data_IF_049500405003
#
_entry.id   IF_049500405003
#
_cell.length_a   1.000
_cell.length_b   1.000
_cell.length_c   1.000
_cell.angle_alpha   90.00
_cell.angle_beta   90.00
_cell.angle_gamma   90.00
#
_symmetry.space_group_name_H-M   'P 1'
#
loop_
_entity.id
_entity.type
_entity.pdbx_description
1 polymer ?
#
# COMPACT_ATOMS: atom_id res chain seq x y z
N UNK A 1 -3.06 -21.44 -11.65
CA UNK A 1 -3.59 -21.62 -10.39
C UNK A 1 -4.65 -20.25 -9.95
N UNK A 2 -5.77 -20.80 -9.36
CA UNK A 2 -6.78 -19.62 -9.17
C UNK A 2 -6.08 -18.73 -8.33
N UNK A 3 -6.98 -17.24 -8.35
CA UNK A 3 -6.91 -16.28 -7.33
C UNK A 3 -6.85 -17.04 -6.26
N UNK A 4 -7.57 -17.48 -5.88
CA UNK A 4 -8.09 -18.26 -4.22
C UNK A 4 -7.07 -19.60 -3.85
N UNK A 5 -6.40 -20.26 -4.78
CA UNK A 5 -5.48 -21.29 -4.74
C UNK A 5 -4.09 -20.68 -4.82
N UNK A 6 -3.66 -19.13 -5.59
CA UNK A 6 -2.53 -18.58 -4.48
C UNK A 6 -2.49 -18.04 -3.59
N UNK A 7 -3.44 -17.20 -3.01
CA UNK A 7 -3.93 -16.71 -1.97
C UNK A 7 -3.39 -18.08 -0.64
N UNK A 8 -3.67 -18.69 -0.81
CA UNK A 8 -3.67 -20.26 -0.03
C UNK A 8 -2.25 -20.27 -0.12
N UNK A 9 -1.23 -20.64 -1.40
CA UNK A 9 -0.22 -21.19 -1.41
C UNK A 9 0.88 -19.88 -0.89
N UNK A 10 0.52 -18.28 -0.93
CA UNK A 10 1.24 -17.11 -0.33
C UNK A 10 0.97 -17.38 1.43
N UNK A 11 -0.23 -18.01 2.19
CA UNK A 11 -0.83 -18.10 3.31
C UNK A 11 0.38 -18.87 3.61
N UNK A 12 0.75 -20.04 3.02
CA UNK A 12 1.81 -21.03 3.68
C UNK A 12 3.07 -20.69 4.11
N UNK A 13 3.65 -20.89 4.85
CA UNK A 13 4.79 -20.61 4.95
C UNK A 13 5.97 -20.78 4.20
N UNK A 14 5.22 -21.70 3.16
CA UNK A 14 6.37 -22.81 2.56
C UNK A 14 7.18 -22.11 0.82
N UNK A 15 6.87 -20.52 0.24
CA UNK A 15 7.10 -19.61 -0.85
C UNK A 15 7.44 -18.12 0.10
N UNK A 16 7.67 -17.63 1.10
CA UNK A 16 7.71 -16.25 1.80
C UNK A 16 8.71 -16.78 3.46
N UNK A 17 9.92 -16.15 3.07
CA UNK A 17 10.58 -16.14 4.11
C UNK A 17 10.68 -14.97 4.76
N UNK A 18 10.76 -14.10 5.83
CA UNK A 18 10.91 -13.09 6.14
C UNK A 18 12.22 -12.85 6.80
N UNK A 19 13.08 -11.74 6.30
CA UNK A 19 14.27 -11.61 6.56
C UNK A 19 14.37 -9.93 6.96
N UNK A 20 15.55 -10.12 7.22
CA UNK A 20 15.69 -8.37 8.18
C UNK A 20 16.98 -8.27 7.32
N UNK A 21 16.25 -6.41 6.82
CA UNK A 21 17.99 -5.88 6.39
C UNK A 21 18.88 -5.45 6.99
N UNK A 22 18.49 -5.11 8.46
CA UNK A 22 19.08 -4.32 9.30
C UNK A 22 18.67 -3.16 9.10
N UNK A 23 17.79 -2.67 8.76
CA UNK A 23 16.86 -0.91 8.87
C UNK A 23 15.81 -1.30 10.04
N UNK A 24 16.17 0.19 10.48
CA UNK A 24 14.91 -0.03 11.52
C UNK A 24 13.47 0.71 10.77
N UNK A 25 12.67 -0.04 11.27
CA UNK A 25 10.94 0.66 10.75
C UNK A 25 11.25 1.81 11.21
N UNK A 26 10.65 2.50 10.24
CA UNK A 26 10.60 4.39 10.11
C UNK A 26 9.34 4.94 10.06
N UNK A 27 8.56 5.65 10.55
CA UNK A 27 7.42 6.43 10.76
C UNK A 27 7.34 7.68 10.21
N UNK A 28 6.78 8.77 10.09
CA UNK A 28 6.56 10.06 9.40
C UNK A 28 7.06 10.62 10.50
N UNK A 29 7.94 11.68 10.65
CA UNK A 29 8.69 12.32 11.73
C UNK A 29 7.33 13.93 12.14
N UNK A 30 6.94 14.24 10.99
CA UNK A 30 5.23 15.24 11.60
C UNK A 30 4.11 14.41 10.88
N UNK A 31 3.02 15.44 11.35
CA UNK A 31 1.27 15.02 11.18
C UNK A 31 1.30 15.69 9.51
N UNK A 32 0.61 14.88 8.66
CA UNK A 32 0.58 15.47 7.20
C UNK A 32 -1.21 15.18 7.20
N UNK A 33 -1.62 16.38 6.89
CA UNK A 33 -3.04 16.60 6.06
C UNK A 33 -3.31 17.07 4.92
N UNK A 34 -4.38 16.04 3.99
CA UNK A 34 -4.83 16.57 2.92
C UNK A 34 -6.17 16.96 2.66
N UNK A 35 -6.65 17.27 1.92
CA UNK A 35 -8.24 16.92 1.79
C UNK A 35 -7.92 17.16 0.06
N UNK A 36 -8.81 16.39 -0.38
CA UNK A 36 -9.63 16.43 -2.18
C UNK A 36 -10.05 15.80 -2.55
N UNK A 37 -10.76 15.87 -3.57
CA UNK A 37 -11.74 15.29 -4.08
C UNK A 37 -11.53 13.73 -4.65
N UNK A 38 -12.47 12.68 -4.81
CA UNK A 38 -12.41 11.29 -4.86
C UNK A 38 -12.34 11.22 -5.75
N UNK A 39 -11.56 10.06 -6.63
CA UNK A 39 -12.56 9.77 -8.20
C UNK A 39 -13.73 9.22 -8.54
N UNK A 40 -13.76 8.03 -7.61
CA UNK A 40 -15.27 7.33 -8.31
C UNK A 40 -16.08 7.97 -7.25
N UNK A 41 -15.86 8.38 -6.48
CA UNK A 41 -17.69 9.15 -5.52
C UNK A 41 -17.61 10.68 -5.90
N UNK A 42 -16.49 11.08 -6.60
CA UNK A 42 -16.59 12.63 -6.41
C UNK A 42 -17.07 13.51 -5.65
N UNK A 43 -16.74 12.86 -4.33
CA UNK A 43 -16.90 13.84 -2.78
C UNK A 43 -15.68 14.39 -2.40
N UNK A 44 -15.72 15.22 -1.33
CA UNK A 44 -14.51 15.65 -0.76
C UNK A 44 -14.36 14.87 0.68
N UNK A 45 -12.83 14.49 0.13
CA UNK A 45 -12.35 13.60 1.89
C UNK A 45 -10.84 14.32 2.12
N UNK A 46 -10.90 13.99 3.54
CA UNK A 46 -9.76 14.27 4.24
C UNK A 46 -9.15 13.29 4.46
N UNK A 47 -7.94 13.32 4.50
CA UNK A 47 -6.67 12.13 4.90
C UNK A 47 -5.43 12.75 5.90
N UNK A 48 -5.38 12.01 7.29
CA UNK A 48 -4.72 12.72 8.12
C UNK A 48 -3.78 11.56 8.04
N UNK A 49 -2.17 11.83 7.91
CA UNK A 49 -1.07 10.44 8.61
C UNK A 49 -0.74 10.71 9.55
N UNK A 50 -0.96 10.27 10.32
CA UNK A 50 -0.25 10.32 11.97
C UNK A 50 1.18 9.04 11.87
N UNK A 51 2.31 9.96 13.10
CA UNK A 51 3.48 8.79 13.21
C UNK A 51 2.85 7.56 14.47
N UNK A 52 3.43 6.45 14.05
CA UNK A 52 3.10 5.39 14.93
C UNK A 52 4.41 4.55 15.56
N UNK A 53 3.97 3.80 16.29
CA UNK A 53 4.84 3.02 17.52
C UNK A 53 5.62 2.21 16.26
N UNK A 54 6.51 1.62 16.70
CA UNK A 54 7.05 0.71 15.89
C UNK A 54 6.76 -1.13 16.36
N UNK A 55 5.97 -1.66 15.10
CA UNK A 55 5.49 -2.99 15.10
C UNK A 55 3.92 -2.59 14.81
N UNK A 56 3.75 -1.32 14.89
CA UNK A 56 1.78 -1.34 14.72
C UNK A 56 1.45 -1.87 13.13
N UNK A 57 2.83 -1.37 11.89
CA UNK A 57 2.28 -1.26 10.76
C UNK A 57 1.96 -0.11 10.69
N UNK A 58 1.26 -0.10 9.11
CA UNK A 58 0.20 0.94 8.64
C UNK A 58 -1.02 0.09 9.12
N UNK A 59 -2.33 1.36 9.16
CA UNK A 59 -3.75 1.04 8.95
C UNK A 59 -4.43 2.06 9.02
N UNK A 60 -5.24 2.01 8.61
CA UNK A 60 -6.71 3.19 7.73
C UNK A 60 -7.29 3.37 9.39
N UNK A 61 -7.68 4.46 9.74
CA UNK A 61 -9.03 4.66 10.53
C UNK A 61 -9.77 5.23 10.12
N UNK A 62 -10.82 4.60 10.25
CA UNK A 62 -12.14 5.36 9.37
C UNK A 62 -13.21 4.90 10.41
N UNK A 63 -14.03 5.84 11.29
CA UNK A 63 -14.56 6.06 11.94
C UNK A 63 -14.19 5.09 13.53
N UNK A 64 -13.03 5.43 14.07
CA UNK A 64 -12.77 4.15 14.71
C UNK A 64 -12.54 2.69 14.43
N UNK A 65 -13.28 2.52 13.54
CA UNK A 65 -12.81 0.97 12.34
C UNK A 65 -11.24 1.25 12.23
N UNK A 66 -10.15 0.21 13.01
CA UNK A 66 -9.17 0.09 12.71
C UNK A 66 -8.51 -1.02 11.21
N UNK A 67 -8.46 -0.85 9.94
CA UNK A 67 -8.18 -1.76 9.42
C UNK A 67 -6.58 -1.60 8.33
N UNK A 68 -6.18 -3.02 8.99
CA UNK A 68 -5.27 -2.74 8.02
C UNK A 68 -4.70 -3.05 6.64
N UNK A 69 -3.76 -2.89 5.93
CA UNK A 69 -4.04 -3.11 5.02
C UNK A 69 -3.24 -4.64 4.85
N UNK A 70 -3.79 -5.66 4.42
CA UNK A 70 -4.19 -7.27 4.01
C UNK A 70 -4.67 -7.49 3.58
N UNK A 71 -4.66 -8.29 2.65
CA UNK A 71 -5.30 -9.10 1.58
C UNK A 71 -6.46 -9.69 2.37
N UNK A 72 -6.65 -10.04 3.51
CA UNK A 72 -7.77 -10.59 4.31
C UNK A 72 -8.79 -9.72 4.20
N UNK A 73 -8.44 -8.41 3.92
CA UNK A 73 -9.52 -7.22 4.27
C UNK A 73 -9.79 -6.79 3.00
N UNK A 74 -9.29 -6.99 1.46
CA UNK A 74 -9.16 -6.66 -0.06
C UNK A 74 -11.01 -6.80 -0.31
N UNK A 75 -11.42 -6.36 -0.75
CA UNK A 75 -12.90 -6.99 -1.70
C UNK A 75 -12.41 -6.54 -2.62
N UNK A 76 -13.24 -7.44 -3.97
CA UNK A 76 -13.40 -7.13 -5.20
C UNK A 76 -14.17 -5.63 -5.34
N UNK A 77 -13.38 -4.34 -6.63
CA UNK A 77 -14.03 -3.62 -6.47
C UNK A 77 -13.62 -3.26 -7.86
N UNK A 78 -14.28 -3.22 -8.94
CA UNK A 78 -13.75 -2.57 -10.11
C UNK A 78 -13.16 -1.64 -10.05
N UNK A 79 -12.18 -1.07 -10.67
CA UNK A 79 -10.97 -0.33 -10.54
C UNK A 79 -10.27 0.23 -9.77
N UNK A 80 -10.33 -0.36 -8.78
CA UNK A 80 -9.57 0.18 -7.40
C UNK A 80 -9.67 -0.99 -6.71
N UNK A 81 -8.64 -0.63 -5.17
CA UNK A 81 -8.51 -1.47 -4.26
C UNK A 81 -9.07 -1.15 -3.51
N UNK A 82 -9.88 -1.92 -3.14
CA UNK A 82 -10.96 -1.35 -1.39
C UNK A 82 -10.48 -2.30 -0.26
N UNK A 83 -10.47 -1.90 0.66
CA UNK A 83 -9.96 -2.61 1.58
C UNK A 83 -11.69 -2.30 3.22
N UNK A 84 -12.15 -3.55 3.23
CA UNK A 84 -13.42 -3.57 3.98
C UNK A 84 -13.42 -4.74 5.49
N UNK A 85 -13.58 -4.10 6.11
CA UNK A 85 -13.72 -4.69 8.02
C UNK A 85 -14.86 -4.22 8.49
N UNK A 86 -15.80 -5.26 9.15
CA UNK A 86 -17.10 -5.39 9.80
C UNK A 86 -18.04 -4.07 9.05
N UNK A 87 -18.22 -4.47 7.83
CA UNK A 87 -18.83 -3.46 6.55
C UNK A 87 -18.36 -1.60 6.40
N UNK A 88 -17.15 -1.34 6.94
CA UNK A 88 -16.70 0.19 7.06
C UNK A 88 -15.84 -0.78 5.85
N UNK A 89 -15.38 0.51 4.81
CA UNK A 89 -14.80 0.78 3.63
C UNK A 89 -13.86 1.50 3.26
N UNK A 90 -12.74 1.04 2.95
CA UNK A 90 -11.93 2.51 2.60
C UNK A 90 -11.70 1.98 1.44
N UNK A 91 -11.54 2.71 0.19
CA UNK A 91 -11.88 2.62 -1.11
C UNK A 91 -10.18 3.60 -2.00
N UNK A 92 -9.63 3.04 -3.15
CA UNK A 92 -9.11 4.01 -3.93
C UNK A 92 -7.25 3.93 -2.79
N UNK A 93 -7.11 2.77 -1.92
CA UNK A 93 -6.06 2.82 -1.29
C UNK A 93 -4.52 3.02 -1.91
N UNK A 94 -4.56 2.42 -3.18
CA UNK A 94 -3.30 1.82 -3.70
C UNK A 94 -2.29 2.80 -4.03
N UNK A 95 -2.62 4.62 -4.44
CA UNK A 95 -1.86 5.72 -4.65
C UNK A 95 -1.19 5.55 -2.92
N UNK A 96 -1.99 5.79 -2.22
CA UNK A 96 -1.00 6.35 -0.83
C UNK A 96 -0.60 4.94 -0.21
N UNK A 97 -0.85 3.81 -0.52
CA UNK A 97 -0.01 2.56 -0.08
C UNK A 97 1.06 2.70 -0.59
N UNK A 98 1.21 2.60 -2.07
CA UNK A 98 2.44 2.79 -2.67
C UNK A 98 3.30 3.78 -2.62
N UNK A 99 2.99 5.11 -2.09
CA UNK A 99 3.84 6.69 -1.87
C UNK A 99 4.58 5.90 -0.24
N UNK A 100 3.75 5.33 0.38
CA UNK A 100 4.21 5.40 1.78
C UNK A 100 5.46 4.03 1.48
N UNK A 101 5.19 2.77 1.19
CA UNK A 101 6.28 1.90 0.87
C UNK A 101 7.58 2.56 -0.09
N UNK A 102 7.01 3.10 -1.15
CA UNK A 102 8.06 3.74 -1.77
C UNK A 102 9.25 4.95 -0.72
N UNK A 103 8.30 5.28 -0.43
CA UNK A 103 8.84 6.33 0.98
C UNK A 103 9.60 5.75 2.23
N UNK A 104 9.34 4.57 2.22
CA UNK A 104 10.02 3.48 3.83
C UNK A 104 9.02 4.03 4.64
N UNK A 105 7.98 4.41 4.87
CA UNK A 105 7.22 4.71 5.89
C UNK A 105 6.61 2.89 6.07
N UNK A 106 7.01 2.63 7.46
CA UNK A 106 6.65 1.10 7.97
C UNK A 106 5.12 1.55 8.89
N UNK A 107 5.41 2.50 9.65
CA UNK A 107 4.31 2.56 10.86
C UNK A 107 3.68 3.75 10.65
N UNK A 108 2.42 3.71 10.29
CA UNK A 108 1.28 5.43 10.73
C UNK A 108 0.24 4.97 10.88
N UNK A 109 -0.53 5.73 11.38
CA UNK A 109 -1.99 5.72 11.31
C UNK A 109 -2.79 6.50 10.34
N UNK A 110 -4.06 6.20 8.99
CA UNK A 110 -4.25 7.12 8.41
C UNK A 110 -5.74 6.92 8.54
N UNK A 111 -5.74 8.47 9.07
CA UNK A 111 -7.42 8.70 9.37
C UNK A 111 -7.82 9.22 8.56
N UNK A 112 -8.88 8.74 7.97
CA UNK A 112 -9.97 8.81 7.06
C UNK A 112 -11.35 9.54 7.01
N UNK A 113 -11.49 10.61 6.62
CA UNK A 113 -13.19 11.39 7.00
C UNK A 113 -13.29 12.01 5.53
N UNK A 114 -14.95 11.47 4.97
CA UNK A 114 -15.11 11.61 3.97
C UNK A 114 -15.85 12.95 5.00
N UNK A 115 -16.60 14.35 4.01
CA UNK A 115 -16.88 15.58 4.58
C UNK A 115 -17.93 15.53 4.10
N UNK A 116 -18.90 14.90 3.18
CA UNK A 116 -20.66 14.36 2.67
C UNK A 116 -20.56 13.57 2.19
N UNK A 117 -20.06 12.00 2.51
CA UNK A 117 -20.23 10.81 2.21
C UNK A 117 -21.26 9.94 3.04
N UNK A 118 -20.97 8.73 2.62
CA UNK A 118 -21.90 7.71 3.21
C UNK A 118 -21.79 7.07 4.41
N UNK A 119 -21.82 6.77 5.36
CA UNK A 119 -22.03 6.14 6.97
C UNK A 119 -20.49 5.28 6.95
N UNK A 120 -20.35 4.16 6.24
CA UNK A 120 -19.94 3.15 5.62
C UNK A 120 -18.86 2.71 5.18
N UNK A 121 -18.69 3.78 4.10
CA UNK A 121 -17.12 3.92 2.87
C UNK A 121 -16.88 5.03 2.66
N UNK A 122 -15.99 5.36 3.01
CA UNK A 122 -14.60 6.65 2.23
C UNK A 122 -13.70 6.38 1.13
N UNK A 123 -13.16 7.25 0.44
CA UNK A 123 -12.28 6.96 -0.65
C UNK A 123 -11.12 8.03 -0.52
N UNK A 124 -10.18 7.51 -0.55
CA UNK A 124 -8.90 8.31 -0.74
C UNK A 124 -8.71 9.46 -1.51
N UNK A 125 -8.49 10.63 -1.84
CA UNK A 125 -8.24 11.98 -2.73
C UNK A 125 -7.22 11.58 -3.56
N UNK A 126 -7.46 11.37 -4.61
CA UNK A 126 -7.14 11.12 -6.06
C UNK A 126 -5.78 12.08 -6.45
N UNK A 127 -6.04 13.42 -5.73
CA UNK A 127 -5.37 14.60 -6.75
C UNK A 127 -5.14 14.34 -8.56
N UNK A 128 -4.34 14.79 -8.36
CA UNK A 128 -3.50 14.19 -10.12
C UNK A 128 -3.89 13.25 -10.75
N UNK A 129 -4.21 12.17 -9.98
CA UNK A 129 -4.24 10.71 -10.57
C UNK A 129 -2.58 9.87 -9.96
N UNK A 130 -1.59 10.47 -9.68
CA UNK A 130 -0.74 9.85 -9.74
C UNK A 130 -0.36 9.87 -7.63
N UNK A 131 0.79 9.38 -7.60
CA UNK A 131 1.19 9.40 -6.06
C UNK A 131 1.98 10.50 -5.41
N UNK A 132 2.17 11.16 -6.26
CA UNK A 132 3.00 12.64 -6.16
C UNK A 132 2.78 13.82 -4.97
N UNK A 133 1.73 13.91 -4.52
CA UNK A 133 0.93 14.80 -4.00
C UNK A 133 1.51 14.05 -2.31
N UNK A 134 1.31 12.63 -2.16
CA UNK A 134 1.29 11.90 -1.07
C UNK A 134 3.10 12.11 -0.62
N UNK A 135 3.59 11.23 -2.05
CA UNK A 135 5.18 11.22 -2.08
C UNK A 135 5.86 13.05 -1.24
N UNK A 136 5.18 14.06 -1.86
CA UNK A 136 6.09 15.68 -1.67
C UNK A 136 5.38 15.91 0.02
N UNK A 137 4.26 15.62 -0.28
CA UNK A 137 3.93 15.46 1.52
C UNK A 137 4.69 14.74 2.76
N UNK A 138 5.25 13.78 2.21
CA UNK A 138 6.03 12.57 3.24
C UNK A 138 7.43 13.41 3.10
N UNK A 139 8.04 13.56 1.96
CA UNK A 139 9.03 14.48 2.11
C UNK A 139 9.23 16.13 2.90
N UNK A 140 8.37 16.79 2.56
CA UNK A 140 7.95 17.44 3.55
C UNK A 140 8.43 17.86 5.23
N UNK A 141 7.63 16.60 5.73
CA UNK A 141 7.72 16.22 7.30
C UNK A 141 8.91 15.25 7.60
N UNK A 142 9.65 14.87 6.39
CA UNK A 142 10.22 13.74 6.56
C UNK A 142 10.22 12.61 7.49
N UNK A 143 10.97 11.67 7.55
CA UNK A 143 11.05 10.62 8.49
C UNK A 143 11.83 10.22 9.72
N UNK A 144 11.58 9.02 10.71
CA UNK A 144 12.09 9.27 11.64
C UNK A 144 11.84 7.79 12.27
N UNK A 145 12.83 7.35 12.48
CA UNK A 145 13.01 5.42 13.65
C UNK A 145 11.96 5.75 14.45
N UNK A 146 11.09 4.59 14.52
CA UNK A 146 9.72 4.24 15.07
C UNK A 146 10.24 4.09 15.75
N UNK A 147 9.95 4.51 17.06
CA UNK A 147 9.80 3.60 18.32
C UNK A 147 8.66 2.95 19.07
N UNK A 148 8.98 1.71 20.23
CA UNK A 148 7.77 1.25 20.66
C UNK A 148 7.20 1.78 21.58
N UNK A 149 6.40 1.54 22.82
CA UNK A 149 6.31 2.32 23.87
C UNK A 149 7.07 2.44 24.68
N UNK A 150 8.08 1.02 24.81
CA UNK A 150 9.67 1.45 25.55
C UNK A 150 10.57 2.28 25.35
N UNK A 151 10.19 2.80 24.19
CA UNK A 151 11.28 3.57 23.39
C UNK A 151 12.47 2.72 22.45
N UNK A 152 12.14 0.94 22.23
CA UNK A 152 12.88 0.25 21.60
C UNK A 152 12.18 0.64 19.76
N UNK A 153 13.67 0.22 19.70
CA UNK A 153 13.47 0.22 17.86
C UNK A 153 12.75 -1.07 17.44
N UNK A 154 12.55 -1.26 16.67
CA UNK A 154 12.16 -2.61 15.51
C UNK A 154 12.83 -2.83 14.36
N UNK A 155 13.39 -3.85 14.03
CA UNK A 155 14.17 -4.13 12.61
C UNK A 155 12.64 -4.15 11.58
N UNK A 156 12.88 -4.22 10.66
CA UNK A 156 11.99 -3.96 9.21
C UNK A 156 12.03 -5.46 8.79
N UNK A 157 11.06 -6.29 8.83
CA UNK A 157 11.09 -7.47 8.56
C UNK A 157 10.57 -6.98 6.83
N UNK A 158 11.49 -8.17 5.86
CA UNK A 158 10.75 -8.08 4.12
C UNK A 158 10.75 -9.33 3.84
N UNK A 159 9.38 -9.40 3.37
CA UNK A 159 8.77 -10.66 2.61
C UNK A 159 10.22 -10.88 1.76
N UNK A 160 10.53 -12.86 1.70
CA UNK A 160 11.51 -12.74 0.70
C UNK A 160 10.73 -14.29 -0.05
N UNK A 161 10.78 -13.85 -1.21
CA UNK A 161 10.08 -14.97 -2.65
C UNK A 161 11.17 -16.12 -2.30
N UNK A 162 11.05 -17.17 -2.44
CA UNK A 162 11.54 -18.10 -2.29
C UNK A 162 11.93 -19.67 -3.35
N UNK A 163 10.96 -19.38 -4.26
CA UNK A 163 10.86 -19.90 -5.69
C UNK A 163 9.34 -18.87 -6.83
N UNK A 164 9.75 -19.13 -7.37
CA UNK A 164 8.93 -18.43 -8.50
C UNK A 164 7.45 -19.04 -8.77
N UNK A 165 6.65 -17.41 -8.53
CA UNK A 165 5.13 -17.99 -8.05
C UNK A 165 4.30 -16.87 -9.48
N UNK A 166 3.29 -18.04 -9.96
CA UNK A 166 2.74 -17.16 -11.17
C UNK A 166 0.99 -17.20 -11.11
N UNK A 167 0.65 -16.42 -11.36
CA UNK A 167 -1.17 -16.32 -11.65
C UNK A 167 -1.35 -16.24 -13.32
N UNK A 168 -2.39 -16.63 -13.79
CA UNK A 168 -3.11 -16.32 -15.01
C UNK A 168 -4.31 -15.93 -14.55
N UNK A 169 -4.82 -15.19 -15.69
CA UNK A 169 -6.60 -15.25 -15.96
C UNK A 169 -6.62 -14.00 -17.06
N UNK A 170 -7.96 -15.19 -17.87
CA UNK A 170 -8.03 -14.64 -19.32
C UNK A 170 -6.21 -14.74 -19.67
N UNK A 171 -6.17 -13.19 -20.43
CA UNK A 171 -5.24 -12.82 -20.91
C UNK A 171 -4.46 -11.78 -19.91
N UNK A 172 -4.72 -11.96 -19.04
CA UNK A 172 -3.77 -11.45 -18.27
C UNK A 172 -2.93 -12.49 -17.03
N UNK A 173 -2.22 -12.25 -17.07
CA UNK A 173 -1.18 -12.62 -15.87
C UNK A 173 0.01 -11.82 -15.48
N UNK A 174 0.44 -12.39 -13.49
CA UNK A 174 1.45 -12.06 -12.80
C UNK A 174 2.98 -13.17 -12.26
N UNK A 175 3.44 -13.15 -12.59
CA UNK A 175 4.80 -13.53 -12.17
C UNK A 175 5.55 -12.94 -11.62
N UNK A 176 6.16 -13.39 -9.87
CA UNK A 176 7.28 -12.99 -9.36
C UNK A 176 8.31 -13.92 -9.47
N UNK A 177 9.42 -13.66 -9.28
CA UNK A 177 11.00 -14.41 -9.27
C UNK A 177 11.40 -14.38 -7.88
N UNK A 178 11.94 -15.10 -7.41
CA UNK A 178 13.00 -14.37 -6.40
C UNK A 178 14.11 -13.68 -7.23
N UNK A 179 14.14 -12.25 -6.14
CA UNK A 179 15.53 -11.77 -6.51
C UNK A 179 15.79 -11.15 -5.46
N UNK A 180 17.24 -10.21 -5.16
CA UNK A 180 17.95 -9.88 -4.28
C UNK A 180 17.14 -8.11 -4.11
N UNK A 181 16.69 -7.59 -5.33
CA UNK A 181 16.15 -6.41 -4.94
C UNK A 181 14.56 -6.38 -5.29
N UNK A 182 13.42 -5.47 -5.22
CA UNK A 182 12.55 -5.05 -5.77
C UNK A 182 12.21 -4.54 -7.32
N UNK A 183 11.97 -5.22 -8.00
CA UNK A 183 12.07 -5.12 -9.41
C UNK A 183 10.42 -5.08 -9.56
N UNK A 184 9.87 -4.24 -10.98
CA UNK A 184 8.55 -4.49 -11.10
C UNK A 184 8.07 -4.13 -12.14
N UNK A 185 8.00 -5.14 -13.27
CA UNK A 185 7.99 -4.72 -14.62
C UNK A 185 6.44 -5.11 -14.92
N UNK A 186 5.59 -4.25 -15.41
CA UNK A 186 4.09 -4.43 -15.99
C UNK A 186 4.41 -3.77 -17.48
N UNK A 187 3.27 -4.68 -18.22
CA UNK A 187 2.80 -4.55 -19.70
C UNK A 187 1.31 -4.38 -19.80
N UNK A 188 1.08 -3.45 -20.82
CA UNK A 188 -0.17 -2.88 -21.36
C UNK A 188 -0.37 -3.32 -22.68
N UNK A 189 -1.23 -4.34 -23.01
CA UNK A 189 -1.93 -4.25 -24.44
C UNK A 189 -3.17 -3.46 -24.66
N UNK A 190 -2.81 -2.22 -25.26
CA UNK A 190 -4.20 -1.56 -25.59
C UNK A 190 -4.49 -1.48 -27.12
N UNK A 191 -5.67 -2.09 -27.65
CA UNK A 191 -6.25 -2.19 -28.67
C UNK A 191 -6.04 -1.30 -29.24
N UNK A 192 -6.64 -0.48 -28.72
CA UNK A 192 -6.50 1.30 -30.12
C UNK A 192 -5.00 1.94 -29.85
N UNK A 193 -4.30 1.11 -29.65
CA UNK A 193 -2.72 1.41 -30.16
C UNK A 193 -1.58 0.26 -30.17
N UNK A 194 -1.06 1.29 -31.85
CA UNK A 194 -0.80 -0.45 -32.26
C UNK A 194 0.83 -0.27 -31.62
N UNK A 195 1.18 -0.22 -29.98
CA UNK A 195 2.13 -0.83 -29.06
C UNK A 195 2.03 -1.25 -28.19
N UNK A 196 2.60 -2.04 -27.59
CA UNK A 196 2.56 -3.20 -26.33
C UNK A 196 3.65 -2.22 -25.87
N UNK A 197 3.02 -1.33 -24.52
CA UNK A 197 3.69 -0.40 -23.90
C UNK A 197 4.29 -1.80 -22.30
N UNK A 198 5.71 -1.56 -22.69
CA UNK A 198 6.39 -2.51 -21.18
C UNK A 198 7.72 -1.13 -20.41
N UNK A 199 6.93 -1.07 -19.12
CA UNK A 199 7.41 -0.25 -18.33
C UNK A 199 8.81 -1.44 -17.36
N UNK A 200 9.09 -0.64 -17.23
CA UNK A 200 10.46 -1.80 -15.68
C UNK A 200 10.85 -0.46 -14.91
N UNK A 201 10.88 -0.57 -13.91
CA UNK A 201 11.04 -0.15 -12.67
C UNK A 201 11.85 -0.61 -11.59
N UNK A 202 13.08 -0.14 -10.98
CA UNK A 202 13.57 -0.96 -10.47
C UNK A 202 13.45 -0.08 -9.02
N UNK A 203 12.39 -0.21 -8.54
CA UNK A 203 12.52 -0.07 -6.70
C UNK A 203 13.92 0.42 -6.27
N UNK A 204 14.22 1.50 -6.39
CA UNK A 204 15.68 2.09 -5.98
C UNK A 204 15.35 2.10 -4.17
N UNK A 205 15.44 0.71 -3.36
CA UNK A 205 14.77 1.11 -1.95
C UNK A 205 16.63 1.74 -1.42
N UNK A 206 16.36 2.37 -1.07
CA UNK A 206 17.53 3.28 -0.33
C UNK A 206 18.72 3.08 -1.13
N UNK A 207 19.83 3.75 -2.25
CA UNK A 207 21.06 3.42 -2.35
C UNK A 207 21.72 4.12 -0.48
N UNK A 208 22.20 3.46 -0.57
CA UNK A 208 23.21 3.32 0.34
C UNK A 208 23.37 4.82 1.15
#
# INVERSE_FOLDING_TARGET
MSVSSALNAFKSSALISWKSLGKLQQTIAGCIERSGITLHSGRVARVKIWPECAGVGRYFDFRSNFIHPSVDYVQDSPLCTTLCKDGYKVRTVEHLLSALEAMGVDNCRIEVEGLNGEESSVEVPIFDGSAKEWVEAIEQVGLKVATDQGGNSCEKMIPFLIEPVHVHTNDSFIAAFPYPKVQIIYGIDFPQVNFLCIASFDCLQYRM
#
